data_IF_900714589925
#
_entry.id   IF_900714589925
#
_cell.length_a   1.000
_cell.length_b   1.000
_cell.length_c   1.000
_cell.angle_alpha   90.00
_cell.angle_beta   90.00
_cell.angle_gamma   90.00
#
_symmetry.space_group_name_H-M   'P 1'
#
loop_
_entity.id
_entity.type
_entity.pdbx_description
1 polymer ?
#
# COMPACT_ATOMS: atom_id res chain seq x y z
N UNK A 1 73.67 -6.96 -7.64
CA UNK A 1 72.84 -7.22 -6.69
C UNK A 1 71.52 -7.02 -7.78
N UNK A 2 70.36 -7.80 -7.57
CA UNK A 2 70.16 -9.04 -7.40
C UNK A 2 69.22 -9.55 -8.23
N UNK A 3 69.17 -11.34 -8.43
CA UNK A 3 67.72 -11.51 -9.54
C UNK A 3 66.44 -11.82 -8.58
N UNK A 4 65.37 -11.32 -9.35
CA UNK A 4 64.41 -11.95 -8.67
C UNK A 4 63.78 -12.54 -9.12
N UNK A 5 63.58 -13.78 -7.89
CA UNK A 5 63.01 -15.34 -8.42
C UNK A 5 61.14 -14.72 -8.35
N UNK A 6 60.31 -15.13 -9.28
CA UNK A 6 58.60 -15.70 -9.45
C UNK A 6 58.72 -16.90 -9.19
N UNK A 7 58.24 -17.43 -7.92
CA UNK A 7 57.79 -18.51 -7.48
C UNK A 7 56.19 -18.19 -7.72
N UNK A 8 56.14 -19.17 -8.61
CA UNK A 8 54.47 -19.53 -8.79
C UNK A 8 54.19 -21.49 -8.44
N UNK A 9 53.38 -21.00 -7.12
CA UNK A 9 52.82 -21.86 -6.57
C UNK A 9 51.32 -22.81 -7.34
N UNK A 10 51.65 -23.89 -7.75
CA UNK A 10 50.73 -24.53 -8.26
C UNK A 10 49.93 -25.30 -7.30
N UNK A 11 48.84 -25.19 -6.68
CA UNK A 11 48.22 -25.60 -5.67
C UNK A 11 47.39 -26.52 -6.32
N UNK A 12 47.87 -28.07 -6.05
CA UNK A 12 47.02 -29.74 -6.09
C UNK A 12 45.61 -29.31 -5.92
N UNK A 13 44.64 -29.62 -6.49
CA UNK A 13 43.54 -29.40 -6.48
C UNK A 13 43.16 -31.12 -6.27
N UNK A 14 43.12 -31.51 -4.61
CA UNK A 14 42.80 -32.50 -4.50
C UNK A 14 41.37 -33.13 -5.02
N UNK A 15 41.56 -34.46 -5.21
CA UNK A 15 39.88 -34.86 -5.34
C UNK A 15 38.73 -34.83 -4.66
N UNK A 16 38.03 -33.83 -4.48
CA UNK A 16 36.75 -33.47 -3.81
C UNK A 16 35.95 -32.69 -5.25
N UNK A 17 36.14 -34.04 -5.99
CA UNK A 17 34.88 -33.59 -7.48
C UNK A 17 33.71 -34.10 -7.05
N UNK A 18 32.97 -34.91 -6.44
CA UNK A 18 31.88 -35.84 -6.42
C UNK A 18 31.23 -35.08 -4.92
N UNK A 19 31.37 -34.61 -4.06
CA UNK A 19 30.53 -34.01 -3.43
C UNK A 19 29.99 -32.94 -2.96
N UNK A 20 31.22 -31.76 -3.36
CA UNK A 20 30.79 -30.12 -3.77
C UNK A 20 30.02 -30.12 -5.07
N UNK A 21 30.03 -30.79 -5.49
CA UNK A 21 29.44 -31.00 -7.28
C UNK A 21 28.23 -31.48 -6.45
N UNK A 22 27.74 -32.12 -6.06
CA UNK A 22 26.69 -32.61 -5.42
C UNK A 22 26.05 -31.40 -4.17
N UNK A 23 26.39 -31.12 -3.64
CA UNK A 23 26.24 -30.21 -2.59
C UNK A 23 25.94 -28.84 -3.33
N UNK A 24 26.66 -28.36 -4.64
CA UNK A 24 26.17 -27.35 -5.38
C UNK A 24 24.89 -27.30 -6.01
N UNK A 25 24.81 -28.32 -6.68
CA UNK A 25 23.38 -29.41 -7.46
C UNK A 25 21.98 -29.07 -6.63
N UNK A 26 22.27 -29.42 -5.24
CA UNK A 26 21.22 -29.62 -4.34
C UNK A 26 20.54 -28.17 -3.99
N UNK A 27 21.93 -27.15 -4.14
CA UNK A 27 21.66 -25.60 -4.21
C UNK A 27 20.63 -24.82 -4.56
N UNK A 28 20.38 -25.81 -5.96
CA UNK A 28 19.64 -25.37 -6.97
C UNK A 28 18.02 -25.57 -7.21
N UNK A 29 17.62 -26.37 -6.33
CA UNK A 29 16.41 -26.97 -5.74
C UNK A 29 15.97 -25.94 -4.36
N UNK A 30 16.28 -25.02 -4.03
CA UNK A 30 15.68 -24.18 -3.29
C UNK A 30 15.10 -22.99 -3.85
N UNK A 31 14.78 -22.84 -4.48
CA UNK A 31 14.47 -22.03 -5.91
C UNK A 31 13.08 -21.78 -4.72
N UNK A 32 12.95 -20.61 -3.79
CA UNK A 32 11.59 -20.75 -3.28
C UNK A 32 10.85 -19.81 -3.96
N UNK A 33 9.53 -19.74 -4.48
CA UNK A 33 8.74 -18.94 -5.27
C UNK A 33 8.53 -17.75 -4.22
N UNK A 34 9.34 -16.67 -4.58
CA UNK A 34 9.16 -15.65 -3.40
C UNK A 34 7.56 -14.99 -4.93
N UNK A 35 6.51 -14.89 -3.65
CA UNK A 35 5.31 -14.91 -3.91
C UNK A 35 5.70 -13.18 -3.41
N UNK A 36 5.22 -12.40 -4.90
CA UNK A 36 5.48 -10.75 -4.44
C UNK A 36 3.95 -10.66 -4.17
N UNK A 37 3.62 -10.37 -2.74
CA UNK A 37 2.96 -9.83 -1.74
C UNK A 37 2.21 -9.10 -2.81
N UNK A 38 1.00 -8.47 -3.66
CA UNK A 38 0.55 -7.96 -4.20
C UNK A 38 -0.90 -7.49 -3.42
N UNK A 39 -0.33 -6.64 -2.51
CA UNK A 39 -1.21 -6.27 -1.18
C UNK A 39 -1.69 -4.86 -2.07
N UNK A 40 -2.92 -4.82 -2.30
CA UNK A 40 -3.85 -3.77 -3.21
C UNK A 40 -4.85 -3.48 -3.07
N UNK A 41 -5.14 -2.37 -2.80
CA UNK A 41 -6.49 -2.15 -2.81
C UNK A 41 -7.03 -0.74 -3.77
N UNK A 42 -7.88 -1.05 -4.30
CA UNK A 42 -8.87 -0.07 -5.20
C UNK A 42 -10.06 0.63 -4.65
N UNK A 43 -10.12 1.85 -4.52
CA UNK A 43 -11.50 2.83 -3.95
C UNK A 43 -11.96 3.06 -5.24
N UNK A 44 -13.67 3.50 -5.21
CA UNK A 44 -14.03 3.68 -6.94
C UNK A 44 -15.45 4.67 -6.46
N UNK A 45 -15.50 5.68 -6.67
CA UNK A 45 -15.10 6.67 -7.20
C UNK A 45 -13.52 7.10 -6.35
N UNK A 46 -12.96 7.36 -7.17
CA UNK A 46 -11.67 8.26 -6.59
C UNK A 46 -11.91 9.58 -6.24
N UNK A 47 -12.05 10.28 -7.00
CA UNK A 47 -12.53 11.80 -6.46
C UNK A 47 -14.36 12.00 -6.89
N UNK A 48 -14.79 12.73 -6.24
CA UNK A 48 -16.21 12.49 -6.48
C UNK A 48 -16.37 14.81 -6.12
N UNK A 49 -16.85 15.63 -6.83
CA UNK A 49 -16.98 16.47 -7.36
C UNK A 49 -18.68 17.31 -7.46
N UNK A 50 -18.94 17.54 -6.12
CA UNK A 50 -20.67 17.78 -6.18
C UNK A 50 -20.72 19.47 -5.29
N UNK A 51 -21.31 20.36 -6.33
CA UNK A 51 -21.68 21.51 -5.38
C UNK A 51 -23.36 21.48 -4.45
N UNK A 52 -22.78 21.57 -3.28
CA UNK A 52 -24.71 21.25 -2.10
C UNK A 52 -24.39 22.67 -1.73
N UNK A 53 -25.88 22.87 -1.56
CA UNK A 53 -26.73 24.21 -0.80
C UNK A 53 -26.06 23.87 0.83
N UNK A 54 -25.84 24.88 1.48
CA UNK A 54 -25.79 24.77 2.80
C UNK A 54 -27.39 24.01 3.84
N UNK A 55 -26.99 23.15 4.96
CA UNK A 55 -27.76 22.24 5.34
C UNK A 55 -28.76 21.49 5.39
N UNK A 56 -27.97 20.59 3.73
CA UNK A 56 -28.19 19.73 2.74
C UNK A 56 -27.56 18.65 3.59
N UNK A 57 -28.20 17.41 3.70
CA UNK A 57 -27.40 16.62 3.92
C UNK A 57 -27.70 15.36 2.47
N UNK A 58 -26.85 14.85 2.69
CA UNK A 58 -26.28 13.45 1.18
C UNK A 58 -25.68 12.32 1.29
N UNK A 59 -26.24 11.04 0.98
CA UNK A 59 -26.51 10.12 0.86
C UNK A 59 -25.47 9.75 -0.36
N UNK A 60 -24.22 8.87 0.15
CA UNK A 60 -23.00 8.41 -0.68
C UNK A 60 -22.41 7.35 -0.95
N UNK A 61 -21.97 6.46 -1.96
CA UNK A 61 -21.78 5.47 -1.83
C UNK A 61 -20.11 5.07 -2.33
N UNK A 62 -19.29 4.59 -1.60
CA UNK A 62 -17.63 4.02 -2.02
C UNK A 62 -17.82 2.91 -2.53
N UNK A 63 -17.09 2.26 -3.54
CA UNK A 63 -16.86 0.86 -3.88
C UNK A 63 -15.63 0.69 -3.51
N UNK A 64 -15.22 -0.18 -1.93
CA UNK A 64 -14.11 -0.45 -1.64
C UNK A 64 -13.42 -2.02 -2.26
N UNK A 65 -12.15 -2.26 -2.90
CA UNK A 65 -12.19 -3.89 -3.33
C UNK A 65 -10.45 -4.13 -3.09
N UNK A 66 -10.58 -5.06 -2.50
CA UNK A 66 -8.90 -6.18 -1.98
C UNK A 66 -8.84 -6.55 -3.15
N UNK A 67 -7.38 -6.35 -3.66
CA UNK A 67 -6.77 -6.74 -4.77
C UNK A 67 -5.76 -7.68 -4.60
N UNK A 68 -5.71 -8.21 -3.19
CA UNK A 68 -5.19 -9.47 -2.41
C UNK A 68 -5.83 -10.45 -2.60
N UNK A 69 -5.21 -11.80 -2.23
CA UNK A 69 -5.63 -13.35 -2.60
C UNK A 69 -6.11 -13.87 -1.71
N UNK A 70 -6.03 -12.80 -0.59
CA UNK A 70 -6.20 -13.10 1.42
C UNK A 70 -7.47 -11.94 2.12
N UNK A 71 -8.36 -12.29 2.84
CA UNK A 71 -9.42 -11.52 3.02
C UNK A 71 -8.44 -10.72 4.22
N UNK A 72 -8.58 -9.01 3.77
CA UNK A 72 -8.54 -8.16 4.53
C UNK A 72 -9.28 -6.84 5.31
N UNK A 73 -8.77 -6.64 6.13
CA UNK A 73 -9.54 -5.83 7.08
C UNK A 73 -9.02 -4.53 6.67
N UNK A 74 -10.04 -3.20 6.49
CA UNK A 74 -9.57 -2.07 6.01
C UNK A 74 -10.43 -0.87 7.16
N UNK A 75 -9.33 0.08 7.56
CA UNK A 75 -10.25 1.05 8.71
C UNK A 75 -10.16 2.27 7.55
N UNK A 76 -11.67 2.79 7.88
CA UNK A 76 -11.99 4.08 7.39
C UNK A 76 -12.10 5.27 8.17
N UNK A 77 -11.42 6.03 7.72
CA UNK A 77 -11.16 7.25 8.27
C UNK A 77 -10.94 8.66 7.23
N UNK A 78 -11.24 10.01 7.49
CA UNK A 78 -11.45 10.83 6.54
C UNK A 78 -10.18 11.89 7.57
N UNK A 79 -9.89 12.42 6.27
CA UNK A 79 -8.93 13.84 6.64
C UNK A 79 -9.25 15.39 5.34
N UNK A 80 -8.72 15.80 5.82
CA UNK A 80 -8.75 17.11 5.13
C UNK A 80 -7.42 17.34 4.13
N UNK A 81 -7.31 17.65 2.86
CA UNK A 81 -6.63 17.80 1.60
C UNK A 81 -6.03 19.30 1.94
N UNK A 82 -4.98 19.34 2.50
CA UNK A 82 -4.51 21.34 2.27
C UNK A 82 -3.58 21.73 0.80
N UNK A 83 -3.48 20.82 -0.16
CA UNK A 83 -3.50 20.30 -1.47
C UNK A 83 -2.90 19.17 -2.49
N UNK A 84 -2.81 20.01 -3.54
CA UNK A 84 -2.27 18.56 -4.09
C UNK A 84 -1.31 18.53 -4.98
N UNK A 85 -0.38 17.81 -5.20
CA UNK A 85 1.01 17.73 -5.83
C UNK A 85 0.77 17.42 -7.25
N UNK A 86 2.13 17.85 -8.28
CA UNK A 86 2.14 17.45 -9.53
C UNK A 86 1.89 16.02 -9.40
N UNK A 87 1.01 15.57 -10.45
CA UNK A 87 0.25 14.07 -10.93
C UNK A 87 -0.94 13.68 -10.06
N UNK A 88 -1.24 14.65 -9.09
CA UNK A 88 -2.59 14.67 -8.29
C UNK A 88 -2.51 13.93 -7.13
N UNK A 89 -1.39 13.47 -6.73
CA UNK A 89 -1.16 12.98 -5.52
C UNK A 89 -1.64 14.60 -4.17
N UNK A 90 -2.76 13.69 -3.66
CA UNK A 90 -2.84 14.57 -2.36
C UNK A 90 -1.68 14.89 -0.82
N UNK A 91 -2.14 16.31 -0.11
CA UNK A 91 -1.28 16.71 0.78
C UNK A 91 -1.97 16.76 1.76
N UNK A 92 -1.98 15.60 2.32
CA UNK A 92 -3.10 15.46 3.89
C UNK A 92 -2.86 17.44 4.53
N UNK A 93 -3.72 17.72 5.40
CA UNK A 93 -3.71 18.63 6.10
C UNK A 93 -2.78 18.24 7.54
N UNK A 94 -2.14 19.11 8.34
CA UNK A 94 -1.47 18.63 9.54
C UNK A 94 -2.52 18.21 10.65
N UNK A 95 -2.24 17.32 11.62
CA UNK A 95 -3.46 17.17 12.65
C UNK A 95 -3.16 18.35 13.77
N UNK A 96 -2.26 19.35 13.92
CA UNK A 96 -2.09 20.14 14.81
C UNK A 96 -2.57 21.46 14.15
N UNK A 97 -3.06 22.04 13.45
CA UNK A 97 -3.95 22.73 12.50
C UNK A 97 -4.93 23.10 13.45
N UNK A 98 -5.00 24.77 13.85
CA UNK A 98 -6.29 25.12 14.57
C UNK A 98 -7.31 24.76 13.29
N UNK A 99 -8.74 24.28 14.54
CA UNK A 99 -9.67 23.91 13.93
C UNK A 99 -10.89 24.96 13.46
N UNK A 100 -11.09 25.36 12.28
CA UNK A 100 -11.57 26.72 12.05
C UNK A 100 -13.39 26.05 12.38
N UNK A 101 -14.02 24.92 12.24
CA UNK A 101 -14.99 24.05 12.41
C UNK A 101 -15.77 24.18 10.74
N UNK A 102 -15.09 24.43 9.83
CA UNK A 102 -15.44 24.29 8.26
C UNK A 102 -14.64 23.40 7.49
N UNK A 103 -14.19 22.52 8.22
CA UNK A 103 -13.11 21.19 7.62
C UNK A 103 -14.20 20.13 7.26
N UNK A 104 -14.04 20.15 5.98
CA UNK A 104 -14.69 19.38 5.21
C UNK A 104 -14.83 17.68 6.16
N UNK A 105 -13.93 17.16 6.12
CA UNK A 105 -13.97 16.00 7.14
C UNK A 105 -14.62 15.69 8.11
N UNK A 106 -15.21 16.55 8.55
CA UNK A 106 -15.81 17.10 10.01
C UNK A 106 -17.56 16.75 9.25
N UNK A 107 -17.61 17.31 7.65
CA UNK A 107 -19.14 17.06 7.69
C UNK A 107 -19.54 15.52 7.02
N UNK A 108 -18.45 15.07 6.85
CA UNK A 108 -18.28 13.69 6.75
C UNK A 108 -18.91 12.40 7.15
N UNK A 109 -20.00 11.67 7.40
CA UNK A 109 -20.05 10.73 8.55
C UNK A 109 -20.13 9.14 7.78
N UNK A 110 -19.49 8.47 8.19
CA UNK A 110 -18.85 7.43 7.50
C UNK A 110 -19.60 6.31 8.05
N UNK A 111 -20.45 5.17 7.70
CA UNK A 111 -21.50 4.77 8.38
C UNK A 111 -20.87 3.13 8.99
N UNK A 112 -19.58 2.74 8.41
CA UNK A 112 -18.79 1.98 9.31
C UNK A 112 -17.22 2.99 9.58
N UNK A 113 -16.54 2.00 11.09
CA UNK A 113 -15.47 2.31 10.75
C UNK A 113 -14.46 1.33 10.32
N UNK A 114 -14.71 0.27 9.90
CA UNK A 114 -14.14 -1.19 9.36
C UNK A 114 -14.66 -1.47 8.22
N UNK A 115 -14.38 -2.51 7.63
CA UNK A 115 -15.15 -3.26 7.21
C UNK A 115 -13.80 -4.53 6.80
N UNK A 116 -14.69 -5.76 6.86
CA UNK A 116 -13.64 -7.25 6.23
C UNK A 116 -14.05 -7.47 4.80
N UNK A 117 -13.18 -7.10 3.97
CA UNK A 117 -13.59 -7.87 2.61
C UNK A 117 -12.69 -9.30 2.34
N UNK A 118 -13.35 -10.37 1.55
CA UNK A 118 -12.61 -11.47 1.57
C UNK A 118 -11.72 -10.81 0.59
N UNK A 119 -10.76 -11.74 -0.24
CA UNK A 119 -9.53 -11.57 -1.61
C UNK A 119 -10.42 -11.70 -2.46
N UNK A 120 -10.12 -10.69 -3.39
CA UNK A 120 -10.25 -10.27 -4.26
C UNK A 120 -11.84 -9.85 -4.55
N UNK A 121 -12.16 -9.64 -2.98
CA UNK A 121 -13.77 -9.30 -2.75
C UNK A 121 -13.83 -7.76 -2.78
N UNK A 122 -15.48 -7.40 -3.06
CA UNK A 122 -15.59 -5.96 -2.85
C UNK A 122 -16.57 -5.71 -1.84
N UNK A 123 -16.45 -4.37 -1.12
CA UNK A 123 -17.40 -4.23 -0.31
C UNK A 123 -17.95 -2.56 -0.70
N UNK A 124 -19.27 -2.38 -0.50
CA UNK A 124 -19.73 -1.20 -0.96
C UNK A 124 -19.83 -0.11 0.69
N UNK A 125 -19.30 1.04 1.17
CA UNK A 125 -19.37 1.76 2.32
C UNK A 125 -19.95 3.41 1.51
N UNK A 126 -20.96 3.09 2.40
CA UNK A 126 -21.95 4.32 2.85
C UNK A 126 -21.49 5.54 3.32
N UNK A 127 -21.17 6.76 2.98
CA UNK A 127 -20.99 8.08 4.06
C UNK A 127 -21.99 9.10 3.29
N UNK A 128 -22.47 9.65 4.05
CA UNK A 128 -23.46 11.29 4.33
C UNK A 128 -22.17 12.42 4.55
N UNK A 129 -22.70 13.37 3.48
CA UNK A 129 -21.87 14.56 3.78
C UNK A 129 -23.16 15.40 4.38
N UNK A 130 -23.14 15.85 5.57
CA UNK A 130 -23.83 16.95 6.14
C UNK A 130 -23.10 18.39 5.94
N UNK A 131 -23.88 19.80 5.75
CA UNK A 131 -23.33 20.62 5.12
C UNK A 131 -23.99 21.58 5.96
N UNK A 132 -23.28 22.07 7.23
CA UNK A 132 -23.49 22.94 7.97
C UNK A 132 -24.40 24.24 7.73
N UNK A 133 -25.36 24.39 8.19
CA UNK A 133 -26.47 25.73 8.29
C UNK A 133 -25.32 26.53 8.85
N UNK A 134 -24.87 27.92 8.62
CA UNK A 134 -24.37 28.82 9.14
C UNK A 134 -25.50 30.06 9.92
#
# INVERSE_FOLDING_TARGET
MFPVSLSISIIKIGRITGLTFVVLLLSFFIVGFAEAQEAGVSITPATIEETLDPGVSNDYKLTVENLDNNPQKFYLFTRNISGVKEGGVPIFAKDDLEKTGYELSDWIALSAAEIDIPGHGKAGVSYTINVTDN
#
